data_IF_774616545643
#
_entry.id   IF_774616545643
#
_cell.length_a   1.000
_cell.length_b   1.000
_cell.length_c   1.000
_cell.angle_alpha   90.00
_cell.angle_beta   90.00
_cell.angle_gamma   90.00
#
_symmetry.space_group_name_H-M   'P 1'
#
loop_
_entity.id
_entity.type
_entity.pdbx_description
1 polymer ?
#
# COMPACT_ATOMS: atom_id res chain seq x y z
N UNK A 1 20.65 -43.40 -38.66
CA UNK A 1 19.15 -44.18 -38.04
C UNK A 1 18.55 -43.63 -36.82
N UNK A 2 18.79 -42.20 -36.54
CA UNK A 2 17.76 -41.16 -35.58
C UNK A 2 17.57 -40.15 -36.58
N UNK A 3 17.62 -40.22 -37.63
CA UNK A 3 16.51 -39.65 -37.96
C UNK A 3 15.69 -39.58 -39.34
N UNK A 4 15.19 -41.01 -39.15
CA UNK A 4 14.14 -41.42 -39.28
C UNK A 4 12.48 -41.10 -38.86
N UNK A 5 12.14 -40.46 -40.06
CA UNK A 5 10.79 -39.40 -40.01
C UNK A 5 9.37 -40.33 -39.44
N UNK A 6 9.20 -40.27 -38.65
CA UNK A 6 7.99 -40.98 -38.18
C UNK A 6 6.66 -39.80 -38.42
N UNK A 7 6.18 -39.54 -39.65
CA UNK A 7 5.13 -38.82 -40.25
C UNK A 7 3.41 -39.37 -39.81
N UNK A 8 2.84 -38.79 -38.84
CA UNK A 8 1.54 -39.07 -38.25
C UNK A 8 0.67 -37.78 -39.03
N UNK A 9 -0.24 -37.72 -39.85
CA UNK A 9 -1.00 -36.39 -40.78
C UNK A 9 0.55 -35.39 -41.38
N UNK A 10 0.11 -34.08 -40.93
CA UNK A 10 0.93 -32.82 -41.45
C UNK A 10 1.88 -32.72 -40.60
N UNK A 11 2.11 -33.58 -39.44
CA UNK A 11 3.72 -33.15 -38.11
C UNK A 11 4.66 -34.79 -38.58
N UNK A 12 5.49 -34.42 -38.62
CA UNK A 12 6.73 -35.04 -39.32
C UNK A 12 7.70 -35.05 -37.43
N UNK A 13 7.67 -36.12 -36.85
CA UNK A 13 8.35 -36.43 -35.54
C UNK A 13 9.50 -37.15 -36.11
N UNK A 14 11.05 -36.70 -35.70
CA UNK A 14 12.35 -37.23 -35.71
C UNK A 14 12.64 -38.37 -34.30
N UNK A 15 12.62 -39.24 -34.42
CA UNK A 15 13.56 -40.04 -32.99
C UNK A 15 14.26 -38.47 -32.71
N UNK A 16 15.02 -37.70 -32.65
CA UNK A 16 15.86 -36.96 -32.01
C UNK A 16 14.86 -35.79 -31.27
N UNK A 17 13.62 -35.43 -32.00
CA UNK A 17 12.61 -34.65 -31.77
C UNK A 17 12.08 -34.89 -30.48
N UNK A 18 11.31 -36.86 -30.06
CA UNK A 18 11.19 -36.92 -29.26
C UNK A 18 12.03 -36.79 -28.17
N UNK A 19 13.31 -37.57 -28.32
CA UNK A 19 14.35 -37.11 -27.26
C UNK A 19 14.52 -36.33 -26.40
N UNK A 20 14.66 -35.06 -27.24
CA UNK A 20 14.72 -33.67 -27.31
C UNK A 20 13.31 -33.14 -26.12
N UNK A 21 12.08 -33.50 -26.79
CA UNK A 21 10.98 -33.14 -25.73
C UNK A 21 10.98 -33.78 -24.22
N UNK A 22 11.61 -35.04 -24.42
CA UNK A 22 11.64 -35.53 -23.31
C UNK A 22 12.64 -35.33 -22.10
N UNK A 23 14.15 -34.70 -23.27
CA UNK A 23 14.91 -33.92 -22.25
C UNK A 23 14.21 -32.67 -21.72
N UNK A 24 13.78 -31.58 -22.57
CA UNK A 24 13.42 -30.64 -21.96
C UNK A 24 12.61 -30.92 -21.00
N UNK A 25 11.48 -31.75 -20.78
CA UNK A 25 10.32 -32.07 -20.04
C UNK A 25 11.45 -32.32 -18.30
N UNK A 26 11.65 -33.17 -18.64
CA UNK A 26 13.35 -33.88 -17.54
C UNK A 26 13.95 -32.78 -16.91
N UNK A 27 14.45 -31.89 -18.36
CA UNK A 27 15.51 -31.01 -17.55
C UNK A 27 14.46 -29.97 -17.05
N UNK A 28 13.26 -29.49 -16.93
CA UNK A 28 12.25 -28.49 -16.00
C UNK A 28 12.20 -29.20 -15.18
N UNK A 29 11.89 -30.29 -15.08
CA UNK A 29 11.16 -30.40 -13.29
C UNK A 29 12.69 -31.15 -12.94
N UNK A 30 13.81 -31.02 -13.05
CA UNK A 30 14.86 -30.66 -12.81
C UNK A 30 15.41 -29.67 -12.16
N UNK A 31 15.34 -28.56 -12.68
CA UNK A 31 15.28 -27.13 -12.87
C UNK A 31 14.42 -26.64 -11.50
N UNK A 32 12.98 -26.91 -12.18
CA UNK A 32 12.31 -26.67 -10.17
C UNK A 32 12.43 -27.15 -9.49
N UNK A 33 12.79 -28.36 -8.98
CA UNK A 33 13.26 -29.34 -8.19
C UNK A 33 14.46 -28.50 -6.98
N UNK A 34 15.73 -28.23 -8.01
CA UNK A 34 16.64 -27.69 -7.21
C UNK A 34 16.29 -26.09 -6.95
N UNK A 35 15.59 -25.53 -8.10
CA UNK A 35 15.16 -24.05 -7.44
C UNK A 35 14.05 -24.16 -5.98
N UNK A 36 12.93 -25.14 -5.77
CA UNK A 36 12.40 -24.90 -4.83
C UNK A 36 13.39 -25.52 -3.67
N UNK A 37 14.08 -26.71 -4.03
CA UNK A 37 15.44 -26.82 -2.65
C UNK A 37 16.24 -25.19 -2.62
N UNK A 38 16.72 -24.49 -3.20
CA UNK A 38 17.44 -23.21 -3.10
C UNK A 38 16.33 -22.39 -2.29
N UNK A 39 15.00 -22.28 -2.52
CA UNK A 39 14.38 -21.18 -2.11
C UNK A 39 13.82 -21.75 -0.57
N UNK A 40 13.49 -22.66 -0.59
CA UNK A 40 13.26 -23.29 0.92
C UNK A 40 14.20 -23.62 2.03
N UNK A 41 15.30 -24.07 1.85
CA UNK A 41 16.51 -24.59 2.69
C UNK A 41 17.48 -23.14 2.61
N UNK A 42 17.72 -22.80 1.74
CA UNK A 42 18.34 -21.49 1.54
C UNK A 42 17.99 -20.25 1.74
N UNK A 43 17.15 -19.49 0.84
CA UNK A 43 16.58 -18.27 0.67
C UNK A 43 15.66 -18.04 2.15
N UNK A 44 14.83 -19.00 2.21
CA UNK A 44 13.55 -18.88 3.20
C UNK A 44 14.23 -19.04 4.64
N UNK A 45 15.03 -19.61 4.80
CA UNK A 45 15.64 -18.92 6.64
C UNK A 45 16.21 -17.71 6.69
N UNK A 46 17.09 -17.39 5.63
CA UNK A 46 17.73 -15.98 5.89
C UNK A 46 16.70 -14.74 5.58
N UNK A 47 15.75 -14.70 4.81
CA UNK A 47 14.71 -14.18 4.76
C UNK A 47 13.62 -14.07 5.99
N UNK A 48 13.70 -14.69 6.75
CA UNK A 48 12.75 -14.80 8.04
C UNK A 48 11.08 -15.03 7.33
N UNK A 49 11.11 -14.90 6.32
CA UNK A 49 9.78 -15.26 5.76
C UNK A 49 8.69 -16.20 7.09
N UNK A 50 7.46 -15.41 6.85
CA UNK A 50 6.35 -16.29 7.62
C UNK A 50 5.92 -17.29 7.41
N UNK A 51 5.59 -18.21 8.05
CA UNK A 51 4.91 -19.19 7.77
C UNK A 51 4.42 -19.81 6.94
N UNK A 52 4.50 -20.65 5.74
CA UNK A 52 3.80 -20.84 4.58
C UNK A 52 4.18 -20.33 3.44
N UNK A 53 4.69 -19.21 3.50
CA UNK A 53 5.07 -18.17 2.41
C UNK A 53 6.95 -18.90 1.59
N UNK A 54 7.09 -19.79 2.26
CA UNK A 54 8.50 -20.30 1.39
C UNK A 54 7.61 -21.41 0.73
N UNK A 55 6.97 -22.34 0.98
CA UNK A 55 6.66 -23.19 0.23
C UNK A 55 5.52 -22.48 -0.64
N UNK A 56 5.00 -21.82 -1.17
CA UNK A 56 3.56 -21.24 -1.49
C UNK A 56 4.31 -20.38 -2.78
N UNK A 57 5.44 -19.78 -2.80
CA UNK A 57 6.20 -18.95 -3.50
C UNK A 57 7.22 -20.66 -4.58
N UNK A 58 8.09 -21.35 -3.74
CA UNK A 58 8.55 -22.42 -4.10
C UNK A 58 7.79 -23.19 -5.04
N UNK A 59 6.53 -23.50 -4.47
CA UNK A 59 5.45 -23.69 -5.35
C UNK A 59 4.56 -23.33 -6.87
N UNK A 60 4.83 -22.09 -6.82
CA UNK A 60 4.28 -20.87 -8.26
C UNK A 60 5.69 -21.21 -9.16
N UNK A 61 6.75 -20.88 -8.24
CA UNK A 61 7.69 -21.14 -9.35
C UNK A 61 7.73 -22.15 -9.97
N UNK A 62 7.87 -23.41 -9.45
CA UNK A 62 7.97 -24.63 -10.12
C UNK A 62 6.61 -25.09 -11.12
N UNK A 63 5.56 -24.12 -11.00
CA UNK A 63 4.56 -24.41 -11.78
C UNK A 63 4.96 -23.73 -12.80
N UNK A 64 5.33 -22.31 -12.67
CA UNK A 64 5.58 -21.37 -14.03
C UNK A 64 7.17 -22.58 -14.33
N UNK A 65 7.92 -22.95 -13.87
CA UNK A 65 8.94 -23.29 -14.60
C UNK A 65 8.33 -24.38 -15.76
N UNK A 66 7.59 -25.00 -15.07
CA UNK A 66 7.41 -27.04 -15.83
C UNK A 66 6.46 -26.56 -17.09
N UNK A 67 5.36 -25.24 -16.46
CA UNK A 67 5.00 -24.67 -17.43
C UNK A 67 5.64 -24.45 -18.84
N UNK A 68 6.77 -23.71 -18.71
CA UNK A 68 7.81 -22.80 -19.92
C UNK A 68 8.26 -24.23 -20.30
N UNK A 69 8.76 -25.14 -19.77
CA UNK A 69 9.33 -26.14 -20.40
C UNK A 69 8.16 -26.83 -21.15
N UNK A 70 7.27 -27.22 -20.45
CA UNK A 70 5.95 -27.55 -21.13
C UNK A 70 5.71 -26.98 -22.73
N UNK A 71 5.35 -25.57 -22.99
CA UNK A 71 6.03 -24.78 -23.71
C UNK A 71 6.94 -24.69 -24.76
N UNK A 72 7.78 -25.04 -24.45
CA UNK A 72 9.48 -25.55 -25.16
C UNK A 72 9.19 -26.19 -25.81
N UNK A 73 9.42 -27.57 -24.66
CA UNK A 73 8.39 -28.99 -25.40
C UNK A 73 7.82 -29.07 -26.91
N UNK A 74 6.58 -28.61 -26.94
CA UNK A 74 5.85 -28.19 -27.59
C UNK A 74 6.37 -27.80 -28.88
N UNK A 75 7.14 -26.63 -28.36
CA UNK A 75 7.69 -25.70 -29.18
C UNK A 75 8.56 -27.15 -30.18
N UNK A 76 9.55 -27.62 -29.70
CA UNK A 76 10.60 -28.87 -30.87
C UNK A 76 9.51 -29.70 -31.11
N UNK A 77 8.76 -29.97 -30.52
CA UNK A 77 7.65 -31.55 -31.20
C UNK A 77 6.91 -30.28 -32.36
N UNK A 78 7.71 -29.37 -32.97
CA UNK A 78 6.53 -28.93 -34.54
C UNK A 78 5.66 -28.35 -34.14
N UNK A 79 4.76 -28.67 -33.21
CA UNK A 79 3.03 -28.00 -33.19
C UNK A 79 3.12 -26.57 -33.10
N UNK A 80 2.17 -26.19 -34.07
CA UNK A 80 1.99 -25.01 -34.00
C UNK A 80 1.04 -24.28 -32.58
N UNK A 81 2.10 -22.93 -32.11
CA UNK A 81 2.00 -23.04 -30.83
C UNK A 81 1.15 -21.48 -30.89
N UNK A 82 0.58 -21.27 -32.11
CA UNK A 82 -0.32 -20.05 -32.71
C UNK A 82 -1.21 -20.30 -31.05
N UNK A 83 -2.10 -20.93 -31.67
CA UNK A 83 -3.26 -21.58 -31.07
C UNK A 83 -3.41 -21.43 -29.50
N UNK A 84 -2.38 -21.72 -28.82
CA UNK A 84 -2.11 -22.31 -27.37
C UNK A 84 -1.14 -20.84 -26.82
N UNK A 85 -0.88 -20.08 -27.78
CA UNK A 85 -0.44 -19.03 -26.99
C UNK A 85 -2.23 -17.98 -27.41
N UNK A 86 -2.67 -17.99 -28.22
CA UNK A 86 -3.70 -17.32 -28.37
C UNK A 86 -4.58 -17.34 -26.95
N UNK A 87 -4.54 -18.91 -26.39
CA UNK A 87 -5.61 -19.34 -24.84
C UNK A 87 -4.89 -19.09 -24.19
N UNK A 88 -3.37 -18.63 -24.13
CA UNK A 88 -2.29 -18.35 -22.65
C UNK A 88 -2.53 -16.85 -22.39
N UNK A 89 -2.97 -16.00 -23.70
CA UNK A 89 -3.25 -14.53 -23.63
C UNK A 89 -4.63 -14.27 -22.88
N UNK A 90 -5.38 -14.78 -23.27
CA UNK A 90 -6.37 -14.66 -23.20
C UNK A 90 -6.88 -14.71 -21.54
N UNK A 91 -6.31 -16.17 -21.29
CA UNK A 91 -5.93 -16.78 -19.54
C UNK A 91 -5.52 -15.72 -19.41
N UNK A 92 -4.25 -15.03 -19.71
CA UNK A 92 -3.28 -13.95 -18.89
C UNK A 92 -4.10 -12.67 -18.64
N UNK A 93 -4.30 -12.54 -19.51
CA UNK A 93 -5.59 -11.24 -19.36
C UNK A 93 -6.62 -11.35 -17.92
N UNK A 94 -7.16 -12.77 -17.99
CA UNK A 94 -8.12 -12.84 -17.10
C UNK A 94 -7.26 -13.38 -15.58
N UNK A 95 -6.01 -13.75 -15.81
CA UNK A 95 -5.74 -13.66 -14.39
C UNK A 95 -4.82 -12.36 -14.13
N UNK A 96 -4.78 -11.16 -15.26
CA UNK A 96 -4.12 -10.11 -14.85
C UNK A 96 -5.56 -9.06 -14.31
N UNK A 97 -6.28 -9.02 -14.59
CA UNK A 97 -7.46 -8.28 -14.04
C UNK A 97 -7.76 -9.12 -12.83
N UNK A 98 -7.58 -10.30 -12.41
CA UNK A 98 -7.73 -10.66 -11.12
C UNK A 98 -7.00 -10.53 -9.84
N UNK A 99 -5.16 -10.00 -10.75
CA UNK A 99 -4.40 -9.71 -10.11
C UNK A 99 -4.25 -7.76 -9.74
N UNK A 100 -5.59 -7.16 -10.64
CA UNK A 100 -5.04 -6.02 -10.81
C UNK A 100 -4.84 -5.36 -9.39
N UNK A 101 -5.77 -5.02 -8.53
CA UNK A 101 -5.71 -4.62 -7.08
C UNK A 101 -4.22 -4.91 -6.29
N UNK A 102 -4.01 -6.21 -6.61
CA UNK A 102 -2.50 -6.51 -5.61
C UNK A 102 -1.47 -5.42 -6.30
N UNK A 103 -1.20 -5.82 -7.48
CA UNK A 103 -0.33 -5.25 -8.50
C UNK A 103 -0.52 -3.86 -7.74
N UNK A 104 -1.61 -3.16 -7.71
CA UNK A 104 -1.81 -1.47 -7.74
C UNK A 104 -1.58 -1.26 -6.07
N UNK A 105 -1.92 -2.14 -5.33
CA UNK A 105 -1.91 -1.95 -3.85
C UNK A 105 -0.31 -2.09 -3.72
N UNK A 106 0.25 -2.82 -4.61
CA UNK A 106 1.99 -3.08 -4.37
C UNK A 106 2.81 -1.86 -4.86
N UNK A 107 2.40 -1.46 -5.76
CA UNK A 107 2.86 -0.35 -6.68
C UNK A 107 2.91 1.38 -5.60
N UNK A 108 1.85 1.13 -5.17
CA UNK A 108 1.62 1.99 -4.47
C UNK A 108 2.43 2.17 -3.05
N UNK A 109 2.59 0.88 -2.64
CA UNK A 109 3.46 0.59 -1.26
C UNK A 109 4.85 1.22 -1.77
N UNK A 110 5.05 0.71 -2.93
CA UNK A 110 6.81 1.31 -3.17
C UNK A 110 6.76 2.81 -3.31
N UNK A 111 5.35 3.58 -4.19
CA UNK A 111 5.54 5.05 -3.86
C UNK A 111 5.77 5.75 -2.83
N UNK A 112 4.79 4.75 -2.15
CA UNK A 112 4.98 5.84 -0.42
C UNK A 112 5.76 5.48 -0.03
N UNK A 113 6.53 4.81 0.33
CA UNK A 113 8.26 4.45 0.26
C UNK A 113 9.66 5.02 -0.23
N UNK A 114 9.17 5.34 -1.28
CA UNK A 114 10.13 6.41 -2.51
C UNK A 114 9.57 7.66 -2.32
N UNK A 115 8.65 8.31 -2.37
CA UNK A 115 8.20 9.72 -2.14
C UNK A 115 8.34 10.30 -1.24
N UNK A 116 7.92 9.36 0.30
CA UNK A 116 7.77 9.56 1.69
C UNK A 116 6.86 10.95 1.99
N UNK A 117 5.73 11.08 1.22
CA UNK A 117 4.83 12.10 1.25
C UNK A 117 4.11 11.75 2.29
N UNK A 118 3.74 10.42 2.83
CA UNK A 118 3.77 9.94 4.22
C UNK A 118 4.60 9.07 4.59
N UNK A 119 4.72 9.67 6.36
CA UNK A 119 5.64 8.50 6.64
C UNK A 119 5.18 7.82 8.08
N UNK A 120 5.63 7.04 8.70
CA UNK A 120 5.44 6.42 9.88
C UNK A 120 5.04 7.58 10.87
N UNK A 121 4.82 7.11 11.83
CA UNK A 121 4.20 8.44 12.73
C UNK A 121 3.57 9.36 12.33
N UNK A 122 3.25 9.67 11.02
CA UNK A 122 2.31 10.93 10.76
C UNK A 122 1.20 10.97 10.74
N UNK A 123 0.31 12.35 11.63
CA UNK A 123 -1.01 12.13 11.66
C UNK A 123 -1.18 12.38 10.19
N UNK A 124 -2.39 11.35 9.57
CA UNK A 124 -2.91 11.68 8.88
C UNK A 124 -4.30 11.55 8.59
N UNK A 125 -5.23 11.85 7.80
CA UNK A 125 -6.85 11.92 7.66
C UNK A 125 -7.21 11.37 6.36
N UNK A 126 -7.46 10.40 5.93
CA UNK A 126 -7.97 9.95 4.53
C UNK A 126 -9.14 8.89 4.81
N UNK A 127 -10.39 9.51 3.55
CA UNK A 127 -11.58 8.38 3.78
C UNK A 127 -12.45 8.05 4.79
N UNK A 128 -12.25 8.78 6.02
CA UNK A 128 -12.96 8.97 6.90
C UNK A 128 -11.90 8.58 8.27
N UNK A 129 -10.96 7.82 8.11
CA UNK A 129 -9.74 7.43 8.95
C UNK A 129 -8.85 8.85 9.17
N UNK A 130 -8.90 9.20 10.77
CA UNK A 130 -8.44 9.90 11.47
C UNK A 130 -7.13 9.51 12.36
N UNK A 131 -6.08 9.53 12.40
CA UNK A 131 -5.00 8.88 13.19
C UNK A 131 -3.65 8.70 12.59
N UNK A 132 -2.94 8.17 13.84
CA UNK A 132 -1.04 8.28 13.45
C UNK A 132 -0.59 7.18 12.87
N UNK A 133 0.25 7.48 11.61
CA UNK A 133 0.71 6.19 10.87
C UNK A 133 1.45 5.23 11.60
N UNK A 134 1.13 4.08 11.86
CA UNK A 134 1.72 3.11 12.88
C UNK A 134 2.77 1.72 11.83
N UNK A 135 2.46 1.86 10.49
CA UNK A 135 3.06 1.08 10.03
C UNK A 135 2.88 1.39 8.33
N UNK A 136 3.54 1.19 7.74
CA UNK A 136 3.93 1.38 5.71
C UNK A 136 4.23 -0.52 5.39
N UNK A 137 3.54 -1.22 4.96
CA UNK A 137 3.71 -2.10 5.01
C UNK A 137 3.69 -2.22 2.84
N UNK A 138 4.08 -3.65 2.71
CA UNK A 138 4.05 -3.78 0.87
C UNK A 138 2.79 -3.20 0.11
N UNK A 139 1.63 -3.67 0.98
CA UNK A 139 0.43 -3.62 0.17
C UNK A 139 -0.87 -2.75 0.34
N UNK A 140 -0.87 -2.70 2.30
CA UNK A 140 -1.04 -1.87 3.33
C UNK A 140 -0.75 -1.39 3.96
N UNK A 141 -1.03 -0.77 4.33
CA UNK A 141 -0.51 0.58 5.52
C UNK A 141 -1.56 0.43 7.02
N UNK A 142 -1.12 0.66 8.12
CA UNK A 142 -1.90 0.12 9.49
C UNK A 142 -1.86 1.89 9.97
N UNK A 143 -2.68 2.35 10.20
CA UNK A 143 -3.17 3.88 10.67
C UNK A 143 -4.33 3.33 12.15
N UNK A 144 -3.36 4.14 13.37
CA UNK A 144 -3.82 3.78 14.60
C UNK A 144 -5.21 4.75 15.28
N UNK A 145 -5.86 4.73 15.30
CA UNK A 145 -7.21 6.16 15.44
C UNK A 145 -6.80 6.50 16.89
N UNK A 146 -7.54 8.00 16.59
CA UNK A 146 -7.23 8.08 18.19
C UNK A 146 -8.37 7.46 19.35
N UNK A 147 -8.83 6.44 19.01
CA UNK A 147 -9.98 5.64 19.69
C UNK A 147 -9.11 4.13 20.20
N UNK A 148 -7.94 4.31 19.77
CA UNK A 148 -7.18 3.21 19.63
C UNK A 148 -7.29 1.95 18.82
N UNK A 149 -7.90 2.11 18.12
CA UNK A 149 -8.31 1.00 16.71
C UNK A 149 -7.25 1.26 15.95
N UNK A 150 -6.93 0.05 15.05
CA UNK A 150 -5.72 -0.03 14.27
C UNK A 150 -6.53 -0.49 12.88
N UNK A 151 -6.75 0.51 11.62
CA UNK A 151 -7.60 0.02 10.84
C UNK A 151 -6.15 0.12 10.10
N UNK A 152 -6.85 -0.31 8.95
CA UNK A 152 -5.57 -1.19 7.33
C UNK A 152 -6.44 -0.46 6.28
N UNK A 153 -5.59 0.23 6.15
CA UNK A 153 -5.10 1.05 4.78
C UNK A 153 -5.13 0.60 3.43
N UNK A 154 -5.64 -0.03 2.97
CA UNK A 154 -4.73 -0.41 1.01
C UNK A 154 -4.12 0.92 0.60
N UNK A 155 -2.95 0.41 0.17
CA UNK A 155 -2.13 1.33 0.21
C UNK A 155 -2.39 2.35 -1.17
N UNK A 156 -3.17 1.98 -2.18
CA UNK A 156 -3.86 2.60 -3.75
C UNK A 156 -4.63 3.09 -2.97
N UNK A 157 -5.65 2.94 -1.98
CA UNK A 157 -6.43 4.06 -1.45
C UNK A 157 -5.32 5.34 -0.75
N UNK A 158 -4.53 5.43 -0.22
CA UNK A 158 -3.48 6.61 0.34
C UNK A 158 -2.69 7.20 -0.48
N UNK A 159 -2.61 6.42 -2.23
CA UNK A 159 -1.87 7.23 -3.14
C UNK A 159 -2.95 8.13 -3.85
N UNK A 160 -4.02 7.43 -3.95
CA UNK A 160 -5.48 7.62 -5.11
C UNK A 160 -6.08 8.80 -5.03
N UNK A 161 -6.37 8.40 -3.47
CA UNK A 161 -7.68 9.65 -2.80
C UNK A 161 -6.71 10.77 -2.27
N UNK A 162 -7.41 11.91 -1.78
CA UNK A 162 -7.30 12.92 -1.11
C UNK A 162 -6.62 12.70 -0.01
N UNK A 163 -5.71 13.13 0.90
CA UNK A 163 -5.13 12.74 1.95
C UNK A 163 -4.33 13.81 2.87
N UNK A 164 -4.93 14.29 3.79
CA UNK A 164 -4.60 15.43 4.73
C UNK A 164 -3.34 14.81 5.29
N UNK A 165 -2.32 15.35 5.43
CA UNK A 165 -1.38 15.11 6.33
C UNK A 165 -0.93 16.39 7.18
N UNK A 166 -0.96 16.03 8.78
CA UNK A 166 -0.91 17.23 9.66
C UNK A 166 0.21 17.25 10.20
N UNK A 167 1.60 16.65 10.04
CA UNK A 167 2.76 16.53 10.34
C UNK A 167 3.67 16.44 9.62
N UNK A 168 3.54 16.43 8.00
CA UNK A 168 4.22 16.20 6.95
C UNK A 168 5.18 17.48 7.04
N UNK A 169 4.73 18.69 6.99
CA UNK A 169 5.85 19.69 7.04
C UNK A 169 6.46 19.95 8.30
N UNK A 170 5.32 20.66 9.96
CA UNK A 170 5.67 20.84 10.79
C UNK A 170 4.80 20.06 11.81
N UNK A 171 4.50 20.41 12.84
CA UNK A 171 3.59 20.29 13.66
C UNK A 171 2.32 21.48 14.43
N UNK A 172 2.41 22.28 13.27
CA UNK A 172 1.81 23.49 14.19
C UNK A 172 0.01 23.29 13.30
N UNK A 173 -0.48 23.76 14.23
CA UNK A 173 -1.82 23.21 13.81
C UNK A 173 -2.93 24.26 14.91
N UNK A 174 -3.63 25.17 13.76
CA UNK A 174 -4.41 25.68 14.67
C UNK A 174 -5.69 25.57 15.03
N UNK A 175 -6.08 25.50 16.59
CA UNK A 175 -6.74 25.03 17.03
C UNK A 175 -7.86 26.15 17.01
N UNK A 176 -9.38 26.07 17.29
CA UNK A 176 -10.42 26.62 17.16
C UNK A 176 -11.40 27.15 18.80
N UNK A 177 -11.54 27.49 19.47
CA UNK A 177 -11.96 27.62 20.77
C UNK A 177 -12.89 27.88 21.02
N UNK A 178 -14.82 27.38 20.93
CA UNK A 178 -15.74 28.19 21.42
C UNK A 178 -16.37 28.55 22.99
N UNK A 179 -15.98 29.95 23.20
CA UNK A 179 -16.58 30.70 24.43
C UNK A 179 -17.25 30.93 24.54
N UNK A 180 -18.66 30.68 25.58
CA UNK A 180 -19.34 31.96 25.64
C UNK A 180 -18.83 32.55 27.19
N UNK A 181 -19.83 34.00 26.66
CA UNK A 181 -19.78 34.83 27.68
C UNK A 181 -21.04 35.63 28.13
N UNK A 182 -20.94 35.85 29.37
CA UNK A 182 -22.42 36.23 29.92
C UNK A 182 -22.63 37.79 29.34
N UNK A 183 -24.15 37.63 28.85
CA UNK A 183 -24.76 38.90 28.43
C UNK A 183 -24.16 40.14 29.66
N UNK A 184 -23.97 41.45 29.24
CA UNK A 184 -23.79 42.11 29.67
C UNK A 184 -21.83 42.64 29.51
N UNK A 185 -21.09 41.49 29.51
CA UNK A 185 -20.05 41.94 29.41
C UNK A 185 -19.51 42.86 28.29
N UNK A 186 -18.28 43.86 28.34
CA UNK A 186 -18.25 44.25 27.62
C UNK A 186 -16.88 43.57 26.51
N UNK A 187 -17.37 43.61 25.51
CA UNK A 187 -17.08 42.69 24.20
C UNK A 187 -15.41 42.78 24.05
N UNK A 188 -14.80 43.61 24.03
CA UNK A 188 -13.82 43.94 23.86
C UNK A 188 -12.99 43.68 25.04
N UNK A 189 -13.34 44.13 26.59
CA UNK A 189 -12.68 43.30 27.47
C UNK A 189 -12.72 41.81 27.43
N UNK A 190 -13.96 40.78 27.22
CA UNK A 190 -13.71 39.39 26.75
C UNK A 190 -12.25 38.82 25.35
N UNK A 191 -12.30 40.10 24.12
CA UNK A 191 -11.72 39.96 23.74
C UNK A 191 -9.99 39.70 23.81
N UNK A 192 -9.65 40.87 24.53
CA UNK A 192 -8.58 41.31 25.26
C UNK A 192 -7.89 40.20 25.68
N UNK A 193 -9.10 40.05 26.70
CA UNK A 193 -8.84 38.81 27.97
C UNK A 193 -8.45 37.38 27.25
N UNK A 194 -9.22 36.96 26.13
CA UNK A 194 -9.13 35.42 25.27
C UNK A 194 -7.79 35.55 25.06
N UNK A 195 -7.39 36.59 24.42
CA UNK A 195 -6.39 36.92 23.80
C UNK A 195 -5.11 37.05 25.02
N UNK A 196 -5.21 37.70 25.55
CA UNK A 196 -4.06 37.64 27.21
C UNK A 196 -3.77 36.55 27.30
N UNK A 197 -4.95 35.59 27.78
CA UNK A 197 -4.95 34.30 28.27
C UNK A 197 -4.16 32.97 27.60
N UNK A 198 -4.42 33.13 25.81
CA UNK A 198 -3.70 32.90 24.75
C UNK A 198 -2.20 32.88 24.83
N UNK A 199 -1.29 33.89 25.06
CA UNK A 199 -0.29 34.31 24.76
C UNK A 199 0.48 34.38 26.03
N UNK A 200 -0.46 33.86 27.34
CA UNK A 200 -0.03 33.54 28.47
C UNK A 200 0.66 31.81 28.66
N UNK A 201 0.48 31.01 28.15
CA UNK A 201 0.26 29.86 27.48
C UNK A 201 1.40 29.28 26.68
N UNK A 202 2.34 28.76 26.92
CA UNK A 202 3.65 28.40 26.47
C UNK A 202 3.44 27.20 25.85
N UNK A 203 2.48 26.61 25.43
CA UNK A 203 2.00 25.92 24.30
C UNK A 203 1.27 26.57 23.05
N UNK A 204 1.14 27.81 23.00
CA UNK A 204 0.38 28.91 22.07
C UNK A 204 2.01 29.35 21.70
N UNK A 205 1.58 29.30 19.86
CA UNK A 205 2.12 30.38 18.96
C UNK A 205 2.45 31.94 19.21
N UNK A 206 3.87 32.10 19.62
CA UNK A 206 3.56 34.03 19.28
C UNK A 206 3.41 34.14 17.98
N UNK A 207 3.66 33.39 17.13
CA UNK A 207 3.66 33.72 15.51
C UNK A 207 3.01 32.12 14.57
N UNK A 208 1.51 32.62 14.17
CA UNK A 208 0.65 33.63 14.18
C UNK A 208 0.16 33.95 15.57
N UNK A 209 0.23 35.28 16.18
CA UNK A 209 -0.68 35.58 16.92
C UNK A 209 -1.74 35.23 17.49
N UNK A 210 -2.70 34.76 18.52
CA UNK A 210 -3.96 34.25 18.87
C UNK A 210 -4.63 35.34 18.29
N UNK A 211 -5.68 35.07 17.97
CA UNK A 211 -7.12 35.76 17.79
C UNK A 211 -8.01 35.58 18.42
N UNK A 212 -9.03 36.97 18.87
CA UNK A 212 -10.43 36.23 19.37
C UNK A 212 -11.42 37.16 18.25
N UNK A 213 -12.29 36.31 18.27
CA UNK A 213 -13.51 37.22 17.36
C UNK A 213 -14.73 37.21 18.15
N UNK A 214 -15.86 37.87 18.31
CA UNK A 214 -17.47 37.75 18.87
C UNK A 214 -18.02 37.29 17.27
N UNK A 215 -18.52 36.22 17.12
CA UNK A 215 -19.36 34.96 16.61
C UNK A 215 -20.44 35.49 16.21
N UNK A 216 -21.33 35.45 17.48
CA UNK A 216 -22.71 35.95 17.64
C UNK A 216 -23.36 36.17 19.00
N UNK A 217 -24.52 36.66 19.02
CA UNK A 217 -25.48 36.63 19.91
C UNK A 217 -26.33 34.91 20.13
N UNK A 218 -26.17 33.98 20.82
CA UNK A 218 -26.61 32.72 21.96
C UNK A 218 -27.90 33.10 22.26
N UNK A 219 -28.66 31.88 22.59
CA UNK A 219 -29.67 31.55 23.58
C UNK A 219 -29.53 32.43 24.85
N UNK A 220 -28.30 32.28 25.12
CA UNK A 220 -27.67 32.24 26.84
C UNK A 220 -26.31 33.08 26.94
N UNK A 221 -25.69 33.23 26.09
CA UNK A 221 -24.65 34.17 25.63
C UNK A 221 -24.10 34.49 24.57
N UNK A 222 -22.79 35.29 24.93
CA UNK A 222 -22.16 36.01 23.62
C UNK A 222 -21.28 34.80 23.20
N UNK A 223 -21.48 34.39 22.04
CA UNK A 223 -20.42 33.60 21.37
C UNK A 223 -19.07 33.94 20.68
N UNK A 224 -18.23 33.68 21.19
CA UNK A 224 -16.90 34.13 20.95
C UNK A 224 -15.87 32.72 20.52
N UNK A 225 -15.23 33.16 19.30
CA UNK A 225 -14.14 32.00 18.97
C UNK A 225 -12.74 32.57 19.47
N UNK A 226 -11.96 31.91 19.73
CA UNK A 226 -10.58 31.89 20.36
C UNK A 226 -9.65 31.02 19.28
N UNK A 227 -8.53 31.42 18.32
CA UNK A 227 -8.24 30.93 17.35
C UNK A 227 -6.10 30.99 17.96
N UNK A 228 -5.96 30.13 18.24
CA UNK A 228 -4.78 29.48 18.45
C UNK A 228 -3.87 29.21 17.96
N UNK A 229 -2.57 29.23 17.22
CA UNK A 229 -1.77 27.82 17.12
C UNK A 229 -0.92 27.51 18.08
N UNK A 230 -0.56 26.03 18.09
CA UNK A 230 -0.03 25.32 19.00
C UNK A 230 1.40 24.06 18.27
N UNK A 231 2.09 24.46 19.01
CA UNK A 231 3.18 23.69 17.99
C UNK A 231 3.11 21.82 18.22
N UNK A 232 2.25 21.28 19.57
CA UNK A 232 1.93 19.92 18.96
C UNK A 232 0.23 19.38 19.19
N UNK A 233 0.58 19.16 17.64
CA UNK A 233 -0.64 18.44 16.74
C UNK A 233 -0.98 17.31 18.37
N UNK A 234 -0.64 16.70 18.99
CA UNK A 234 -0.89 15.72 19.67
C UNK A 234 -1.80 16.09 20.96
N UNK A 235 -1.96 17.40 21.32
CA UNK A 235 -2.78 18.13 22.70
C UNK A 235 -4.42 18.07 22.00
N UNK A 236 -4.78 17.78 20.86
CA UNK A 236 -6.18 17.24 20.37
C UNK A 236 -7.08 16.50 20.38
N UNK A 237 -7.26 16.57 21.88
CA UNK A 237 -8.34 15.42 22.28
C UNK A 237 -9.37 16.19 22.53
#
# INVERSE_FOLDING_TARGET
>A
IINKDLSIGSISFSLGDMLSVAFTIWLSFKISQLLRFVLVEDIAPRAKWARGVPEAVATLTQYCIVLAGFMTAISIAGIDMSRLTIMAGALGVGIGIGLQDVVNNFTSGLILLFEQKIKQADIIQCSGVNGKVANIGMRCSVVRTFDGAEVIVPNGQLVSAQVINWTHSDQERRITIPIGVAYGTDPQLAIDTLVKVAQENSDVLDDPQPVAFFVRFGPSSMDFELRAWVSNGEIIN
#
